data_IF_462209509708
#
_entry.id   IF_462209509708
#
_cell.length_a   1.000
_cell.length_b   1.000
_cell.length_c   1.000
_cell.angle_alpha   90.00
_cell.angle_beta   90.00
_cell.angle_gamma   90.00
#
_symmetry.space_group_name_H-M   'P 1'
#
loop_
_entity.id
_entity.type
_entity.pdbx_description
1 polymer ?
#
# COMPACT_ATOMS: atom_id res chain seq x y z
N UNK A 1 -34.15 19.91 5.55
CA UNK A 1 -33.47 18.99 6.92
C UNK A 1 -32.66 18.25 5.45
N UNK A 2 -31.52 18.77 5.53
CA UNK A 2 -30.59 17.90 4.35
C UNK A 2 -30.51 16.46 5.33
N UNK A 3 -31.09 15.35 4.60
CA UNK A 3 -30.63 13.90 5.15
C UNK A 3 -29.09 13.82 4.46
N UNK A 4 -28.41 13.61 5.97
CA UNK A 4 -26.63 13.51 5.47
C UNK A 4 -26.60 12.36 4.48
N UNK A 5 -25.86 12.47 3.09
CA UNK A 5 -25.88 11.70 2.17
C UNK A 5 -24.39 10.76 2.44
N UNK A 6 -24.82 9.54 2.51
CA UNK A 6 -23.30 8.71 2.63
C UNK A 6 -23.11 8.35 1.10
N UNK A 7 -22.05 8.48 0.64
CA UNK A 7 -21.51 8.12 -0.47
C UNK A 7 -20.13 7.08 -0.52
N UNK A 8 -20.29 6.28 -1.05
CA UNK A 8 -19.12 5.24 -1.27
C UNK A 8 -18.25 5.54 -2.37
N UNK A 9 -16.56 5.91 -2.44
CA UNK A 9 -15.65 6.03 -3.00
C UNK A 9 -15.52 4.48 -3.67
N UNK A 10 -15.69 4.32 -4.52
CA UNK A 10 -15.18 2.56 -4.88
C UNK A 10 -13.84 3.04 -5.80
N UNK A 11 -12.61 2.25 -4.80
CA UNK A 11 -11.42 2.37 -5.43
C UNK A 11 -10.73 1.13 -5.95
N UNK A 12 -11.68 0.16 -6.35
CA UNK A 12 -11.45 -1.35 -6.39
C UNK A 12 -11.40 -1.27 -8.45
N UNK A 13 -11.30 -0.27 -9.24
CA UNK A 13 -11.25 -0.30 -10.55
C UNK A 13 -10.09 -0.77 -11.23
N UNK A 14 -8.97 -0.97 -10.40
CA UNK A 14 -8.00 -1.17 -10.86
C UNK A 14 -7.50 -2.44 -11.43
N UNK A 15 -6.59 -2.80 -12.11
CA UNK A 15 -6.18 -3.73 -12.48
C UNK A 15 -6.32 -5.27 -11.88
N UNK A 16 -5.79 -4.95 -10.40
CA UNK A 16 -6.00 -6.26 -8.72
C UNK A 16 -6.92 -5.56 -7.75
N UNK A 17 -7.56 -4.71 -8.42
CA UNK A 17 -8.96 -4.47 -7.14
C UNK A 17 -8.66 -4.30 -6.29
N UNK A 18 -7.78 -3.21 -6.17
CA UNK A 18 -6.99 -2.95 -4.78
C UNK A 18 -7.12 -1.18 -5.16
N UNK A 19 -7.20 -0.90 -4.02
CA UNK A 19 -6.80 0.96 -4.40
C UNK A 19 -5.27 1.10 -4.08
N UNK A 20 -4.51 0.18 -4.25
CA UNK A 20 -3.30 0.69 -4.23
C UNK A 20 -2.51 0.54 -5.78
N UNK A 21 -3.35 0.12 -6.50
CA UNK A 21 -3.38 -0.11 -7.99
C UNK A 21 -2.96 1.44 -8.69
N UNK A 22 -3.93 2.50 -8.48
CA UNK A 22 -3.65 3.89 -8.59
C UNK A 22 -2.15 4.55 -7.95
N UNK A 23 -1.91 4.34 -6.80
CA UNK A 23 -0.24 5.03 -6.36
C UNK A 23 0.73 4.06 -7.11
N UNK A 24 0.28 2.24 -7.04
CA UNK A 24 1.57 1.53 -7.73
C UNK A 24 1.91 2.30 -9.19
N UNK A 25 0.56 2.32 -9.92
CA UNK A 25 0.78 2.89 -11.62
C UNK A 25 1.63 3.87 -11.13
N UNK A 26 1.31 5.12 -11.18
CA UNK A 26 2.10 6.45 -10.68
C UNK A 26 3.39 6.42 -10.30
N UNK A 27 3.82 5.48 -9.20
CA UNK A 27 4.84 5.15 -8.97
C UNK A 27 5.96 4.53 -9.99
N UNK A 28 5.36 3.22 -10.66
CA UNK A 28 5.99 3.04 -11.80
C UNK A 28 6.28 3.91 -12.62
N UNK A 29 5.54 4.58 -12.98
CA UNK A 29 5.80 5.05 -14.33
C UNK A 29 6.79 6.50 -13.78
N UNK A 30 6.90 7.19 -12.57
CA UNK A 30 7.76 8.03 -12.13
C UNK A 30 8.92 7.46 -11.94
N UNK A 31 9.11 6.06 -11.63
CA UNK A 31 10.38 5.51 -11.34
C UNK A 31 10.75 5.34 -12.48
N UNK A 32 10.21 4.82 -13.55
CA UNK A 32 11.01 4.16 -14.51
C UNK A 32 11.17 5.77 -15.21
N UNK A 33 10.72 6.71 -15.43
CA UNK A 33 11.02 8.36 -16.05
C UNK A 33 12.46 8.32 -15.57
N UNK A 34 12.32 8.18 -14.02
CA UNK A 34 13.60 8.21 -13.53
C UNK A 34 14.59 8.04 -13.68
N UNK A 35 14.47 6.32 -13.71
CA UNK A 35 15.52 5.77 -14.22
C UNK A 35 16.35 6.45 -15.78
N UNK A 36 15.04 5.84 -16.57
CA UNK A 36 15.61 6.32 -18.21
C UNK A 36 16.36 7.47 -17.94
N UNK A 37 15.95 8.80 -17.39
CA UNK A 37 17.29 9.84 -17.48
C UNK A 37 18.31 9.74 -16.43
N UNK A 38 18.56 8.86 -16.16
CA UNK A 38 19.80 8.29 -14.90
C UNK A 38 20.58 7.41 -15.86
N UNK A 39 19.89 6.85 -17.16
CA UNK A 39 20.64 6.20 -17.83
C UNK A 39 20.74 4.81 -16.58
N UNK A 40 20.22 4.37 -15.29
CA UNK A 40 20.31 3.26 -14.47
C UNK A 40 19.24 2.66 -14.79
N UNK A 41 19.63 1.08 -14.42
CA UNK A 41 18.41 -0.22 -13.86
C UNK A 41 18.15 -0.27 -12.49
N UNK A 42 17.14 -0.49 -11.89
CA UNK A 42 16.94 -0.53 -10.35
C UNK A 42 16.32 -2.24 -10.12
N UNK A 43 16.39 -3.06 -9.03
CA UNK A 43 15.80 -3.99 -8.62
C UNK A 43 15.06 -3.54 -7.11
N UNK A 44 13.85 -3.48 -7.76
CA UNK A 44 12.73 -3.74 -6.41
C UNK A 44 12.98 -5.07 -5.75
N UNK A 45 12.81 -5.04 -4.47
CA UNK A 45 12.75 -5.64 -3.39
C UNK A 45 11.57 -5.78 -2.47
N UNK A 46 10.42 -6.22 -2.24
CA UNK A 46 9.87 -6.44 -1.26
C UNK A 46 9.39 -7.39 -0.39
N UNK A 47 8.55 -7.26 0.43
CA UNK A 47 7.71 -8.40 1.45
C UNK A 47 6.40 -8.13 0.74
N UNK A 48 5.02 -9.21 1.11
CA UNK A 48 3.86 -9.07 0.72
C UNK A 48 2.73 -10.09 1.75
N UNK A 49 1.89 -9.47 2.59
CA UNK A 49 0.57 -11.00 2.83
C UNK A 49 -0.57 -10.04 2.06
N UNK A 50 -0.30 -9.65 1.01
CA UNK A 50 -1.77 -9.61 -0.06
C UNK A 50 -1.26 -8.23 -0.56
N UNK A 51 -2.33 -7.61 -1.03
CA UNK A 51 -2.58 -6.75 -2.12
C UNK A 51 -1.30 -5.84 -2.37
N UNK A 52 -0.65 -5.12 -1.56
CA UNK A 52 0.77 -4.76 -2.29
C UNK A 52 1.55 -5.31 -3.45
N UNK A 53 1.12 -6.36 -3.05
CA UNK A 53 2.25 -7.70 -3.88
C UNK A 53 1.86 -7.40 -5.17
N UNK A 54 0.56 -8.11 -5.03
CA UNK A 54 -0.14 -7.95 -6.43
C UNK A 54 -0.03 -6.70 -7.86
N UNK A 55 -0.65 -5.73 -6.43
CA UNK A 55 -0.15 -4.25 -7.48
C UNK A 55 0.76 -3.66 -8.00
N UNK A 56 2.24 -4.02 -6.76
CA UNK A 56 3.34 -3.93 -7.43
C UNK A 56 3.66 -4.25 -8.56
N UNK A 57 4.12 -5.71 -8.56
CA UNK A 57 4.04 -6.71 -9.63
C UNK A 57 3.10 -6.33 -10.86
N UNK A 58 1.81 -5.94 -10.83
CA UNK A 58 0.86 -5.74 -11.88
C UNK A 58 1.64 -4.06 -12.44
N UNK A 59 1.90 -3.46 -11.74
CA UNK A 59 2.46 -1.71 -12.24
C UNK A 59 3.61 -1.65 -12.20
N UNK A 60 4.94 -2.44 -12.32
CA UNK A 60 6.17 -2.46 -12.49
C UNK A 60 6.14 -3.39 -13.60
N UNK A 61 5.65 -4.09 -13.90
CA UNK A 61 5.62 -5.54 -15.03
C UNK A 61 6.09 -4.54 -16.53
N UNK A 62 6.57 -5.78 -17.30
CA UNK A 62 6.98 -4.48 -18.44
C UNK A 62 7.65 -3.51 -18.15
N UNK A 63 8.92 -3.24 -17.22
CA UNK A 63 9.21 -2.28 -17.53
C UNK A 63 11.05 -2.23 -17.90
N UNK A 64 11.45 -2.08 -18.83
CA UNK A 64 12.59 -2.19 -19.17
C UNK A 64 14.01 -1.68 -18.24
N UNK A 65 13.64 -0.80 -17.41
CA UNK A 65 14.87 -0.51 -16.39
C UNK A 65 14.52 -1.36 -14.93
N UNK A 66 13.39 -1.83 -14.61
CA UNK A 66 13.64 -2.30 -13.64
C UNK A 66 12.97 -3.65 -13.24
N UNK A 67 13.49 -4.46 -12.87
CA UNK A 67 13.31 -6.20 -11.88
C UNK A 67 12.45 -6.16 -10.80
N UNK A 68 11.28 -6.23 -10.70
CA UNK A 68 10.65 -6.50 -9.26
C UNK A 68 10.47 -7.94 -8.69
N UNK A 69 10.82 -8.06 -7.60
CA UNK A 69 10.89 -9.28 -6.75
C UNK A 69 9.88 -9.44 -5.49
N UNK A 70 8.89 -10.10 -5.21
CA UNK A 70 8.14 -9.55 -4.01
C UNK A 70 7.93 -11.00 -3.56
N UNK A 71 8.15 -10.94 -2.00
CA UNK A 71 8.14 -12.19 -1.64
C UNK A 71 7.45 -12.55 -0.79
N UNK A 72 6.28 -13.71 -1.07
CA UNK A 72 5.15 -13.65 0.01
C UNK A 72 5.17 -15.01 1.03
N UNK A 73 4.77 -15.70 1.46
CA UNK A 73 4.70 -16.46 3.37
C UNK A 73 4.04 -17.79 2.28
N UNK A 74 4.49 -18.75 1.46
CA UNK A 74 3.72 -19.99 1.51
C UNK A 74 2.89 -20.81 2.42
N UNK A 75 1.74 -20.30 1.53
CA UNK A 75 0.35 -21.01 2.08
C UNK A 75 -0.11 -20.23 2.65
N UNK A 76 0.23 -18.93 3.38
CA UNK A 76 -0.33 -18.23 4.32
C UNK A 76 -0.94 -16.34 3.95
N UNK A 77 -1.33 -17.03 2.54
CA UNK A 77 -1.59 -15.40 1.82
C UNK A 77 -3.07 -16.18 1.29
N UNK A 78 -4.01 -15.30 1.13
CA UNK A 78 -5.49 -15.57 0.37
C UNK A 78 -4.93 -16.39 -0.57
N UNK A 79 -6.20 -17.19 -1.76
CA UNK A 79 -5.74 -18.03 -2.31
C UNK A 79 -5.92 -17.14 -3.91
N UNK A 80 -7.08 -16.06 -3.83
CA UNK A 80 -6.98 -14.84 -5.05
C UNK A 80 -5.75 -13.98 -4.70
N UNK A 81 -5.10 -13.62 -3.83
CA UNK A 81 -3.67 -12.82 -3.53
C UNK A 81 -2.88 -13.60 -4.20
N UNK A 82 -2.73 -14.73 -3.90
CA UNK A 82 -1.68 -15.69 -4.55
C UNK A 82 -1.81 -15.46 -6.13
N UNK A 83 -2.96 -16.12 -6.34
CA UNK A 83 -3.35 -16.40 -7.90
C UNK A 83 -3.17 -14.66 -8.40
N UNK A 84 -3.27 -13.53 -8.09
CA UNK A 84 -3.21 -12.33 -8.44
C UNK A 84 -1.40 -12.08 -8.48
N UNK A 85 -0.85 -12.55 -7.63
CA UNK A 85 0.55 -12.29 -8.11
C UNK A 85 1.45 -13.72 -8.97
N UNK A 86 0.56 -14.80 -9.14
CA UNK A 86 1.08 -15.49 -9.85
C UNK A 86 1.01 -15.54 -11.14
N UNK A 87 -0.15 -15.09 -11.25
CA UNK A 87 -0.86 -14.66 -12.69
C UNK A 87 0.27 -14.11 -13.85
N UNK A 88 0.66 -13.13 -13.15
CA UNK A 88 1.92 -12.34 -13.80
C UNK A 88 3.01 -12.68 -14.32
N UNK A 89 3.05 -13.24 -15.40
CA UNK A 89 4.33 -14.05 -16.41
C UNK A 89 4.84 -13.17 -17.16
N UNK A 90 5.21 -12.29 -16.79
CA UNK A 90 6.24 -10.90 -17.65
C UNK A 90 7.34 -10.74 -17.31
N UNK A 91 8.47 -10.33 -18.14
CA UNK A 91 9.54 -10.42 -18.05
C UNK A 91 10.26 -9.10 -16.80
N UNK A 92 10.78 -9.50 -16.22
CA UNK A 92 11.10 -8.67 -14.74
C UNK A 92 10.27 -8.41 -13.96
N UNK A 93 8.95 -9.16 -13.52
CA UNK A 93 8.72 -9.18 -12.46
C UNK A 93 8.18 -10.73 -11.87
N UNK A 94 8.52 -10.76 -10.61
CA UNK A 94 8.80 -12.42 -10.01
C UNK A 94 8.26 -12.43 -8.33
N UNK A 95 7.34 -13.07 -8.33
CA UNK A 95 6.35 -13.46 -7.13
C UNK A 95 7.31 -14.83 -6.77
N UNK A 96 7.75 -15.15 -5.54
CA UNK A 96 8.73 -15.25 -5.35
C UNK A 96 7.83 -16.07 -3.32
N UNK A 97 7.52 -17.91 -3.38
CA UNK A 97 6.93 -18.22 -2.26
C UNK A 97 7.81 -19.03 -1.32
N UNK A 98 8.33 -18.27 0.16
CA UNK A 98 9.22 -18.55 0.69
C UNK A 98 8.28 -19.34 1.83
N UNK A 99 8.92 -20.51 2.42
CA UNK A 99 8.68 -21.42 3.49
C UNK A 99 8.51 -20.66 5.11
N UNK A 100 8.12 -19.79 4.97
CA UNK A 100 8.05 -18.84 6.32
C UNK A 100 6.90 -17.98 6.39
N UNK A 101 6.91 -16.97 7.55
CA UNK A 101 5.47 -16.09 7.79
C UNK A 101 6.17 -14.99 6.84
N UNK A 102 5.16 -14.29 7.44
CA UNK A 102 5.13 -12.67 6.64
C UNK A 102 6.83 -11.50 7.39
N UNK A 103 6.85 -12.09 8.83
CA UNK A 103 7.68 -11.57 9.44
C UNK A 103 9.15 -12.16 8.87
N UNK A 104 9.56 -13.25 8.93
CA UNK A 104 10.22 -13.28 7.76
C UNK A 104 10.60 -13.57 6.56
N UNK A 105 9.77 -12.81 5.39
CA UNK A 105 9.47 -12.67 4.51
C UNK A 105 10.34 -11.23 4.76
N UNK A 106 9.61 -10.37 5.30
CA UNK A 106 10.08 -8.83 5.92
C UNK A 106 11.71 -8.93 6.69
N UNK A 107 12.60 -9.87 6.95
CA UNK A 107 13.74 -10.44 7.90
C UNK A 107 14.67 -10.35 6.40
N UNK A 108 14.51 -11.58 5.57
CA UNK A 108 15.20 -11.71 4.56
C UNK A 108 15.00 -10.11 3.22
N UNK A 109 13.80 -9.24 3.49
CA UNK A 109 14.55 -7.98 2.89
C UNK A 109 15.33 -6.93 3.28
N UNK A 110 14.97 -7.21 4.63
CA UNK A 110 15.69 -6.36 5.80
C UNK A 110 17.75 -6.47 5.44
N UNK A 111 17.92 -7.74 5.74
CA UNK A 111 18.90 -8.46 5.30
C UNK A 111 19.84 -7.99 4.07
N UNK A 112 19.06 -7.88 2.95
CA UNK A 112 19.09 -7.75 1.16
C UNK A 112 19.83 -6.68 1.34
N UNK A 113 18.81 -5.47 2.32
CA UNK A 113 18.83 -4.20 2.53
C UNK A 113 20.55 -3.58 2.92
N UNK A 114 20.50 -4.65 4.28
CA UNK A 114 21.71 -4.71 5.28
C UNK A 114 22.88 -4.65 4.54
N UNK A 115 22.98 -5.47 3.58
CA UNK A 115 24.19 -6.05 2.69
C UNK A 115 24.35 -4.51 1.75
N UNK A 116 25.04 -3.80 2.07
CA UNK A 116 26.07 -2.57 1.22
C UNK A 116 26.08 -3.18 -0.49
N UNK A 117 26.76 -4.12 -0.43
CA UNK A 117 27.53 -4.84 -1.65
C UNK A 117 26.35 -5.34 -1.64
N UNK A 118 25.98 -5.57 -2.05
CA UNK A 118 24.49 -6.43 -2.84
C UNK A 118 23.57 -5.58 -3.17
N UNK A 119 23.14 -4.25 -2.06
CA UNK A 119 22.20 -2.98 -2.32
C UNK A 119 22.85 -2.23 -3.76
N UNK A 120 24.23 -1.89 -3.46
CA UNK A 120 24.64 -1.25 -4.35
C UNK A 120 24.99 -1.79 -6.20
N UNK A 121 25.55 -3.22 -6.12
CA UNK A 121 25.29 -4.18 -7.17
C UNK A 121 24.31 -4.20 -7.87
N UNK A 122 22.66 -3.84 -7.26
CA UNK A 122 21.67 -4.29 -7.81
C UNK A 122 20.41 -3.21 -7.95
N UNK A 123 21.40 -1.59 -7.14
CA UNK A 123 20.73 -0.58 -7.20
C UNK A 123 19.35 -0.89 -6.56
N UNK A 124 19.30 -2.01 -5.41
CA UNK A 124 18.24 -2.54 -4.38
C UNK A 124 17.35 -1.12 -3.89
N UNK A 125 15.73 -1.30 -4.70
CA UNK A 125 14.76 -0.06 -4.04
C UNK A 125 13.74 -0.84 -3.56
N UNK A 126 13.47 0.23 -2.29
CA UNK A 126 11.73 -0.56 -1.96
C UNK A 126 10.67 -0.01 -2.23
N UNK A 127 9.75 -0.36 -2.66
CA UNK A 127 8.35 -0.23 -2.21
C UNK A 127 7.01 0.03 -0.80
N UNK A 128 7.80 0.18 0.20
CA UNK A 128 6.97 0.30 1.29
C UNK A 128 5.79 1.17 1.24
N UNK A 129 4.82 1.37 2.51
CA UNK A 129 3.72 1.96 2.67
C UNK A 129 3.88 3.78 3.25
N UNK A 130 5.40 3.75 3.72
CA UNK A 130 5.68 5.20 3.94
C UNK A 130 6.44 5.50 2.68
N UNK A 131 6.58 5.12 1.30
CA UNK A 131 7.01 5.34 0.33
C UNK A 131 6.40 7.58 -0.33
N UNK A 132 6.88 8.10 -0.29
CA UNK A 132 6.09 9.06 -0.02
C UNK A 132 5.65 9.47 -1.44
N UNK A 133 5.87 8.94 -3.00
CA UNK A 133 6.02 8.68 -4.13
C UNK A 133 4.36 7.62 -4.39
N UNK A 134 4.16 7.00 -3.07
CA UNK A 134 2.93 6.29 -3.03
C UNK A 134 1.81 6.86 -2.13
N UNK A 135 2.04 8.00 -1.50
CA UNK A 135 1.03 8.71 -0.68
C UNK A 135 1.02 9.53 -1.48
N UNK A 136 1.86 10.72 -2.50
CA UNK A 136 1.06 11.75 -2.77
C UNK A 136 -0.04 11.07 -3.87
N UNK A 137 -0.37 10.16 -4.84
CA UNK A 137 -1.26 9.82 -5.49
C UNK A 137 -2.73 9.35 -4.35
N UNK A 138 -2.38 8.67 -3.40
CA UNK A 138 -3.81 8.56 -2.71
C UNK A 138 -4.22 10.20 -1.92
N UNK A 139 -3.88 11.39 -1.72
CA UNK A 139 -4.35 12.63 -1.79
C UNK A 139 -5.32 12.85 -2.58
N UNK A 140 -5.00 12.36 -3.76
CA UNK A 140 -6.01 12.97 -4.93
C UNK A 140 -7.57 11.95 -4.80
N UNK A 141 -7.44 10.82 -3.83
CA UNK A 141 -9.05 10.11 -3.62
C UNK A 141 -9.85 11.53 -2.82
N UNK A 142 -9.38 11.65 -1.96
CA UNK A 142 -9.91 13.36 -1.33
C UNK A 142 -10.10 14.38 -1.86
N UNK A 143 -9.66 14.98 -2.64
CA UNK A 143 -10.14 15.51 -3.48
C UNK A 143 -10.87 15.75 -4.63
N UNK A 144 -10.60 14.38 -5.21
CA UNK A 144 -11.69 13.89 -6.26
C UNK A 144 -13.05 13.71 -5.17
N UNK A 145 -13.15 13.19 -4.48
CA UNK A 145 -14.71 12.81 -4.26
C UNK A 145 -15.08 13.43 -3.14
N UNK A 146 -14.23 14.52 -2.44
CA UNK A 146 -15.02 15.80 -1.55
C UNK A 146 -15.93 16.91 -2.81
N UNK A 147 -14.51 17.24 -3.67
CA UNK A 147 -15.35 18.01 -4.96
C UNK A 147 -16.78 17.26 -5.72
N UNK A 148 -16.97 16.19 -5.81
CA UNK A 148 -18.18 15.50 -6.14
C UNK A 148 -19.08 15.23 -5.32
N UNK A 149 -18.90 15.80 -4.31
CA UNK A 149 -20.27 16.22 -2.95
C UNK A 149 -20.61 17.18 -2.98
N UNK A 150 -19.73 18.09 -3.52
CA UNK A 150 -19.65 19.51 -3.09
C UNK A 150 -19.13 20.25 -2.19
N UNK A 151 -17.82 19.62 -2.25
CA UNK A 151 -16.81 20.51 -1.39
C UNK A 151 -16.01 21.42 -2.58
N UNK A 152 -15.73 23.30 -2.26
CA UNK A 152 -15.57 23.65 -0.66
C UNK A 152 -16.90 24.16 -0.06
N UNK A 153 -17.99 24.29 -0.81
CA UNK A 153 -18.72 24.72 0.21
C UNK A 153 -19.59 24.13 1.09
N UNK A 154 -19.27 22.82 0.95
CA UNK A 154 -19.70 21.83 2.35
C UNK A 154 -18.40 20.84 2.52
N UNK A 155 -18.50 20.99 3.96
CA UNK A 155 -17.57 19.91 4.91
C UNK A 155 -17.64 18.31 4.65
N UNK A 156 -17.03 17.55 4.39
CA UNK A 156 -16.97 16.39 4.32
C UNK A 156 -16.22 15.41 5.65
N UNK A 157 -16.73 14.29 5.84
CA UNK A 157 -15.95 13.55 6.88
C UNK A 157 -15.96 12.21 6.00
N UNK A 158 -14.51 11.47 6.08
CA UNK A 158 -14.49 10.32 5.56
C UNK A 158 -14.21 9.09 6.62
N UNK A 159 -14.85 8.27 6.13
CA UNK A 159 -14.33 6.72 6.84
C UNK A 159 -13.55 5.87 5.72
N UNK A 160 -12.75 5.31 6.30
CA UNK A 160 -11.21 5.19 6.06
C UNK A 160 -10.78 3.52 6.57
N UNK A 161 -11.09 2.14 6.20
CA UNK A 161 -10.96 1.76 6.67
C UNK A 161 -9.20 1.31 6.35
N UNK A 162 -8.58 1.25 7.02
CA UNK A 162 -7.04 1.42 7.04
C UNK A 162 -6.46 0.42 8.11
N UNK A 163 -4.93 -0.52 7.14
CA UNK A 163 -4.65 -1.25 8.19
C UNK A 163 -3.18 -0.26 8.52
N UNK A 164 -2.46 -0.07 7.17
CA UNK A 164 -0.99 0.73 7.65
C UNK A 164 -1.29 1.75 7.53
N UNK A 165 -2.04 2.85 7.83
CA UNK A 165 -2.72 3.89 8.59
C UNK A 165 -2.41 5.01 7.26
N UNK A 166 -1.54 4.46 5.57
CA UNK A 166 -1.29 5.41 4.57
C UNK A 166 -2.05 5.93 4.03
N UNK A 167 -3.15 5.51 3.45
CA UNK A 167 -4.32 5.85 2.86
C UNK A 167 -4.72 6.91 4.13
N UNK A 168 -5.23 6.88 5.18
CA UNK A 168 -6.03 8.06 6.19
C UNK A 168 -4.94 9.04 6.47
N UNK A 169 -3.26 9.05 6.14
CA UNK A 169 -2.14 9.70 6.63
C UNK A 169 -2.34 10.81 5.33
N UNK A 170 -2.80 10.04 4.07
CA UNK A 170 -3.22 10.93 2.59
C UNK A 170 -4.57 12.10 2.90
N UNK A 171 -5.59 11.58 3.61
CA UNK A 171 -6.69 12.56 3.76
C UNK A 171 -6.26 13.48 4.80
N UNK A 172 -5.48 13.19 5.85
CA UNK A 172 -5.04 14.10 6.41
C UNK A 172 -3.62 15.24 5.73
N UNK A 173 -3.04 14.79 5.03
CA UNK A 173 -2.69 15.64 4.43
C UNK A 173 -3.33 16.49 3.18
N UNK A 174 -4.26 15.99 3.02
CA UNK A 174 -5.43 16.26 1.87
C UNK A 174 -6.11 17.66 2.78
N UNK A 175 -6.51 17.37 4.34
CA UNK A 175 -6.99 18.70 4.81
C UNK A 175 -5.98 19.94 5.49
N UNK A 176 -4.90 19.27 5.53
CA UNK A 176 -3.55 20.30 5.73
C UNK A 176 -3.54 21.06 4.19
N UNK A 177 -3.59 20.43 3.18
CA UNK A 177 -3.70 21.72 1.92
C UNK A 177 -4.99 22.38 1.60
N UNK A 178 -5.84 22.11 3.30
CA UNK A 178 -7.05 22.93 2.91
C UNK A 178 -8.36 22.46 2.63
N UNK A 179 -8.34 21.22 2.42
CA UNK A 179 -9.24 20.77 1.88
C UNK A 179 -10.71 20.47 3.34
N UNK A 180 -11.98 21.16 3.40
CA UNK A 180 -12.75 20.75 3.98
C UNK A 180 -13.37 19.63 4.45
N UNK A 181 -11.89 19.05 5.22
CA UNK A 181 -12.28 17.58 6.06
C UNK A 181 -12.55 17.93 7.39
N UNK A 182 -13.68 18.03 8.04
CA UNK A 182 -14.49 18.12 9.27
C UNK A 182 -13.91 17.03 10.30
N UNK A 183 -14.12 15.26 9.68
CA UNK A 183 -13.36 14.59 10.31
C UNK A 183 -13.10 13.45 9.62
N UNK A 184 -11.97 12.77 10.20
CA UNK A 184 -11.50 11.59 9.88
C UNK A 184 -11.38 10.45 10.60
N UNK A 185 -12.45 9.48 9.71
CA UNK A 185 -13.14 8.10 11.09
C UNK A 185 -11.70 6.86 10.44
N UNK A 186 -11.22 6.07 11.46
CA UNK A 186 -10.05 4.82 11.40
C UNK A 186 -11.11 3.86 11.12
N UNK A 187 -11.21 3.40 10.15
CA UNK A 187 -12.27 1.50 10.62
C UNK A 187 -11.08 0.58 10.52
N UNK A 188 -11.41 -0.08 11.39
CA UNK A 188 -10.27 -0.90 12.57
C UNK A 188 -11.78 -2.49 12.25
N UNK A 189 -10.97 -3.43 11.96
CA UNK A 189 -11.68 -5.13 12.38
C UNK A 189 -10.66 -5.56 13.27
N UNK A 190 -11.26 -6.67 14.04
CA UNK A 190 -10.78 -7.33 15.22
C UNK A 190 -9.23 -6.79 15.72
N UNK A 191 -8.25 -6.82 14.50
CA UNK A 191 -7.03 -6.55 14.72
C UNK A 191 -7.05 -5.07 15.79
N UNK A 192 -7.41 -4.86 16.07
CA UNK A 192 -7.71 -3.27 16.88
C UNK A 192 -5.98 -2.52 17.33
N UNK A 193 -5.40 -2.86 16.93
CA UNK A 193 -3.97 -1.85 17.16
C UNK A 193 -4.31 -0.60 16.98
N UNK A 194 -5.00 -0.16 16.14
CA UNK A 194 -4.84 1.70 16.02
C UNK A 194 -6.11 1.90 16.81
N UNK A 195 -7.03 1.48 17.09
CA UNK A 195 -8.11 2.14 17.87
C UNK A 195 -7.53 1.96 19.87
N UNK A 196 -6.62 0.81 19.70
CA UNK A 196 -6.24 0.54 21.28
C UNK A 196 -5.02 1.40 21.37
N UNK A 197 -3.98 2.01 19.85
CA UNK A 197 -3.28 2.85 20.36
C UNK A 197 -3.89 4.74 20.33
N UNK A 198 -5.06 4.91 19.68
CA UNK A 198 -5.85 6.24 19.83
C UNK A 198 -6.48 6.16 21.20
N UNK A 199 -6.23 4.92 21.92
CA UNK A 199 -7.23 5.28 22.86
C UNK A 199 -6.18 5.46 24.35
N UNK A 200 -5.26 4.92 24.47
CA UNK A 200 -3.96 4.72 25.58
C UNK A 200 -2.66 5.41 25.08
N UNK A 201 -2.42 5.68 23.80
CA UNK A 201 -1.12 6.21 23.48
C UNK A 201 -0.15 4.74 23.23
N UNK A 202 -0.08 3.81 23.42
CA UNK A 202 0.64 2.24 23.50
C UNK A 202 0.35 1.90 22.14
N UNK A 203 1.27 1.38 21.66
CA UNK A 203 1.55 0.10 20.42
C UNK A 203 2.35 -1.10 21.65
N UNK A 204 1.05 -2.17 21.33
CA UNK A 204 0.95 -3.36 22.01
C UNK A 204 1.32 -4.25 20.93
N UNK A 205 1.94 -4.83 20.16
CA UNK A 205 1.57 -6.18 19.73
C UNK A 205 0.72 -7.28 20.19
N UNK A 206 0.02 -7.88 19.54
CA UNK A 206 -1.25 -8.72 20.17
C UNK A 206 -1.05 -9.83 18.83
N UNK A 207 -1.93 -11.01 19.60
CA UNK A 207 -1.81 -11.99 18.48
C UNK A 207 -3.00 -11.30 17.00
N UNK A 208 -2.68 -11.88 15.61
CA UNK A 208 -3.67 -11.70 14.57
C UNK A 208 -4.40 -12.84 14.69
N UNK A 209 -5.62 -12.43 14.15
CA UNK A 209 -6.54 -13.14 14.11
C UNK A 209 -7.55 -12.88 12.65
N UNK A 210 -7.53 -14.14 11.52
CA UNK A 210 -8.21 -13.95 10.06
C UNK A 210 -9.49 -13.22 10.01
N UNK A 211 -9.22 -12.32 8.98
CA UNK A 211 -10.46 -12.02 8.83
C UNK A 211 -10.79 -11.53 7.60
N UNK A 212 -12.12 -11.04 7.36
CA UNK A 212 -12.41 -11.04 5.67
C UNK A 212 -11.76 -9.70 5.22
N UNK A 213 -11.15 -9.34 5.80
CA UNK A 213 -10.27 -7.81 5.24
C UNK A 213 -8.68 -8.02 5.62
N UNK A 214 -8.25 -8.87 5.26
CA UNK A 214 -6.49 -9.69 5.29
C UNK A 214 -5.47 -8.70 5.04
N UNK A 215 -5.83 -7.53 4.31
CA UNK A 215 -5.17 -6.57 4.22
C UNK A 215 -5.12 -5.26 5.61
N UNK A 216 -5.76 -5.94 6.42
CA UNK A 216 -5.93 -5.26 7.96
C UNK A 216 -5.80 -5.85 8.66
N UNK A 217 -5.33 -7.33 8.17
CA UNK A 217 -5.06 -8.04 9.67
C UNK A 217 -3.32 -7.77 10.41
N UNK A 218 -3.63 -6.63 11.00
CA UNK A 218 -2.11 -6.65 11.38
C UNK A 218 -1.85 -6.35 13.04
N UNK A 219 -0.62 -7.08 13.24
CA UNK A 219 0.02 -6.54 14.54
C UNK A 219 0.62 -5.75 15.21
N UNK A 220 1.00 -4.85 14.01
CA UNK A 220 2.30 -3.84 14.57
C UNK A 220 2.20 -3.02 13.21
N UNK A 221 2.34 -1.85 13.09
CA UNK A 221 2.35 -0.73 11.83
C UNK A 221 3.96 -0.73 11.67
N UNK A 222 3.91 -1.15 10.48
CA UNK A 222 5.96 -0.87 10.13
C UNK A 222 5.32 0.79 9.72
N UNK A 223 5.63 1.35 10.01
CA UNK A 223 5.95 2.74 10.15
C UNK A 223 7.43 3.46 9.92
#
# INVERSE_FOLDING_TARGET
VYKRQTYILELFHGPTLAFKDYAMQFLSRAFNIALEKKNKRAVILGATSGDTGSAALEAFKGKDNIDIFILFPHKRVSEVQQKQMTWINEDGAHALSVKTDFDGCQAIVKDCFEDLNFKDRTSLSAINSINWVRLLPQIVYYFYSALRVGSPEKEVVFSVPTGNFGNILAGWMAKKMGLPISRLICGSNQNDILTRFFENGIMKRKNVFPSYSPSMDLSLIHI
#
